data_IF_549209681366
#
_entry.id   IF_549209681366
#
_cell.length_a   1.000
_cell.length_b   1.000
_cell.length_c   1.000
_cell.angle_alpha   90.00
_cell.angle_beta   90.00
_cell.angle_gamma   90.00
#
_symmetry.space_group_name_H-M   'P 1'
#
loop_
_entity.id
_entity.type
_entity.pdbx_description
1 polymer ?
#
# COMPACT_ATOMS: atom_id res chain seq x y z
N UNK A 1 42.01 1.16 -42.16
CA UNK A 1 41.21 2.03 -41.33
C UNK A 1 39.20 1.38 -41.85
N UNK A 2 38.70 1.12 -41.04
CA UNK A 2 37.87 0.39 -40.75
C UNK A 2 36.63 1.38 -40.31
N UNK A 3 36.08 1.87 -40.77
CA UNK A 3 34.52 3.11 -39.87
C UNK A 3 33.72 2.03 -39.33
N UNK A 4 33.41 1.98 -38.02
CA UNK A 4 32.25 0.90 -37.75
C UNK A 4 31.31 2.21 -37.60
N UNK A 5 30.29 1.84 -37.97
CA UNK A 5 28.91 2.80 -38.74
C UNK A 5 28.15 1.95 -37.32
N UNK A 6 27.89 2.99 -36.29
CA UNK A 6 27.37 2.78 -35.55
C UNK A 6 25.60 3.33 -35.20
N UNK A 7 24.97 2.01 -36.08
CA UNK A 7 23.50 2.43 -36.21
C UNK A 7 22.38 2.31 -34.71
N UNK A 8 22.07 3.60 -34.44
CA UNK A 8 21.35 4.06 -33.36
C UNK A 8 20.17 3.52 -34.05
N UNK A 9 19.50 1.94 -33.18
CA UNK A 9 18.39 1.72 -33.53
C UNK A 9 17.34 2.26 -32.07
N UNK A 10 16.98 3.69 -32.57
CA UNK A 10 15.79 3.85 -31.85
C UNK A 10 14.46 3.68 -32.09
N UNK A 11 14.38 2.41 -30.68
CA UNK A 11 13.27 1.80 -30.76
C UNK A 11 11.94 3.01 -30.36
N UNK A 12 11.38 3.23 -31.39
CA UNK A 12 10.32 3.64 -31.27
C UNK A 12 8.94 3.04 -30.78
N UNK A 13 8.79 3.07 -29.54
CA UNK A 13 7.72 2.66 -28.58
C UNK A 13 6.70 3.30 -29.19
N UNK A 14 5.95 2.76 -30.35
CA UNK A 14 4.18 2.96 -30.26
C UNK A 14 3.59 2.81 -29.09
N UNK A 15 3.37 3.67 -28.43
CA UNK A 15 2.31 3.35 -27.42
C UNK A 15 0.89 3.39 -28.46
N UNK A 16 0.66 2.02 -28.67
CA UNK A 16 -0.77 1.32 -29.24
C UNK A 16 -1.30 2.34 -27.85
N UNK A 17 -2.30 3.73 -28.70
CA UNK A 17 -3.56 3.93 -27.96
C UNK A 17 -4.66 2.52 -27.74
N UNK A 18 -4.62 1.67 -26.67
CA UNK A 18 -5.52 0.87 -26.39
C UNK A 18 -6.84 1.54 -26.96
N UNK A 19 -7.19 1.50 -27.99
CA UNK A 19 -8.95 2.00 -28.26
C UNK A 19 -9.36 1.86 -26.57
N UNK A 20 -10.23 2.91 -26.57
CA UNK A 20 -10.86 2.97 -24.81
C UNK A 20 -11.75 1.43 -25.16
N UNK A 21 -12.11 0.42 -24.28
CA UNK A 21 -13.15 -0.47 -24.50
C UNK A 21 -13.95 -0.57 -23.60
N UNK A 22 -15.07 -0.73 -23.75
CA UNK A 22 -15.88 -0.89 -22.33
C UNK A 22 -15.57 -1.98 -22.14
N UNK A 23 -15.28 -1.89 -20.05
CA UNK A 23 -14.89 -3.17 -19.84
C UNK A 23 -15.49 -3.76 -18.17
N UNK A 24 -15.78 -4.39 -17.72
CA UNK A 24 -15.79 -4.65 -16.35
C UNK A 24 -13.83 -5.23 -15.96
N UNK A 25 -13.56 -4.15 -14.36
CA UNK A 25 -12.43 -4.83 -13.65
C UNK A 25 -13.19 -4.78 -12.56
N UNK A 26 -12.66 -6.05 -11.64
CA UNK A 26 -12.69 -6.39 -10.66
C UNK A 26 -11.80 -6.27 -9.48
N UNK A 27 -11.74 -6.33 -8.05
CA UNK A 27 -10.37 -5.88 -6.96
C UNK A 27 -9.67 -7.30 -7.30
N UNK A 28 -8.35 -7.04 -7.63
CA UNK A 28 -7.83 -8.32 -7.87
C UNK A 28 -7.31 -9.42 -7.03
N UNK A 29 -6.86 -8.51 -6.35
CA UNK A 29 -6.54 -9.54 -5.11
C UNK A 29 -7.41 -9.27 -3.78
N UNK A 30 -7.75 -10.20 -2.79
CA UNK A 30 -8.42 -9.80 -1.45
C UNK A 30 -7.97 -10.98 -0.54
N UNK A 31 -7.68 -9.85 0.78
CA UNK A 31 -7.43 -11.08 2.01
C UNK A 31 -8.44 -11.46 2.58
N UNK A 32 -8.45 -12.40 3.10
CA UNK A 32 -9.52 -12.75 3.90
C UNK A 32 -9.25 -13.43 4.63
N UNK A 33 -9.57 -13.20 6.64
CA UNK A 33 -9.50 -14.24 7.24
C UNK A 33 -10.49 -15.68 7.22
N UNK A 34 -9.95 -16.77 7.85
CA UNK A 34 -10.90 -17.77 8.25
C UNK A 34 -12.05 -17.25 8.83
N UNK A 35 -13.68 -17.53 8.67
CA UNK A 35 -14.52 -16.99 9.58
C UNK A 35 -15.15 -15.72 8.48
N UNK A 36 -13.86 -14.57 8.06
CA UNK A 36 -14.38 -13.56 8.12
C UNK A 36 -14.85 -12.96 6.86
N UNK A 37 -15.13 -11.64 6.33
CA UNK A 37 -15.79 -11.37 5.20
C UNK A 37 -14.94 -10.10 4.61
N UNK A 38 -14.68 -10.50 3.65
CA UNK A 38 -14.22 -9.17 2.64
C UNK A 38 -14.78 -8.53 1.53
N UNK A 39 -14.62 -7.77 1.07
CA UNK A 39 -15.68 -6.64 0.16
C UNK A 39 -14.85 -6.99 -1.37
N UNK A 40 -15.50 -7.02 -2.54
CA UNK A 40 -15.37 -7.36 -4.08
C UNK A 40 -16.10 -5.95 -4.26
N UNK A 41 -15.41 -4.79 -5.21
CA UNK A 41 -15.20 -4.27 -5.72
C UNK A 41 -15.48 -4.17 -7.23
N UNK A 42 -16.78 -4.16 -7.84
CA UNK A 42 -16.90 -3.88 -9.60
C UNK A 42 -16.80 -2.66 -10.45
N UNK A 43 -15.59 -2.41 -10.82
CA UNK A 43 -15.56 -1.49 -11.69
C UNK A 43 -16.18 -1.48 -13.01
N UNK A 44 -16.82 -0.31 -13.70
CA UNK A 44 -16.91 -0.50 -15.08
C UNK A 44 -15.98 0.87 -16.03
N UNK A 45 -15.25 0.82 -16.84
CA UNK A 45 -14.92 1.98 -17.52
C UNK A 45 -16.08 1.57 -19.09
N UNK A 46 -16.32 2.78 -19.40
CA UNK A 46 -17.36 2.54 -20.29
C UNK A 46 -17.46 3.58 -21.28
N UNK A 47 -16.94 3.70 -22.81
CA UNK A 47 -17.05 4.88 -23.75
C UNK A 47 -18.05 4.93 -24.62
N UNK A 48 -19.29 4.13 -23.92
CA UNK A 48 -20.67 3.97 -24.82
C UNK A 48 -21.60 4.14 -23.71
N UNK A 49 -22.52 4.20 -24.12
CA UNK A 49 -23.96 4.27 -23.64
C UNK A 49 -24.59 2.85 -23.14
N UNK A 50 -24.04 2.26 -21.69
CA UNK A 50 -24.33 0.94 -21.34
C UNK A 50 -25.54 1.16 -20.33
N UNK A 51 -26.41 0.61 -20.99
CA UNK A 51 -27.58 -0.18 -19.99
C UNK A 51 -27.58 -1.09 -19.02
N UNK A 52 -26.67 -1.98 -19.65
CA UNK A 52 -26.72 -3.40 -18.81
C UNK A 52 -25.22 -4.06 -18.80
N UNK A 53 -25.29 -4.47 -17.44
CA UNK A 53 -24.25 -5.88 -17.77
C UNK A 53 -24.41 -7.14 -17.22
N UNK A 54 -23.95 -8.43 -17.85
CA UNK A 54 -23.83 -9.93 -16.54
C UNK A 54 -22.59 -10.45 -16.35
N UNK A 55 -22.40 -11.18 -15.97
CA UNK A 55 -21.28 -12.15 -15.73
C UNK A 55 -21.60 -13.56 -14.79
N UNK A 56 -20.98 -14.32 -15.05
CA UNK A 56 -20.86 -15.27 -14.43
C UNK A 56 -19.68 -15.43 -13.60
N UNK A 57 -19.79 -15.82 -11.99
CA UNK A 57 -18.66 -16.56 -11.37
C UNK A 57 -19.05 -17.83 -10.67
N UNK A 58 -17.61 -18.95 -10.47
CA UNK A 58 -17.57 -19.71 -9.46
C UNK A 58 -16.77 -19.28 -8.51
N UNK A 59 -17.07 -19.33 -7.33
CA UNK A 59 -16.75 -19.57 -6.32
C UNK A 59 -15.55 -20.66 -5.76
N UNK A 60 -14.43 -20.62 -5.19
CA UNK A 60 -13.70 -21.68 -5.03
C UNK A 60 -14.31 -22.18 -3.33
N UNK A 61 -14.28 -23.42 -3.42
CA UNK A 61 -14.75 -23.91 -2.23
C UNK A 61 -14.29 -23.59 -0.92
N UNK A 62 -15.24 -23.46 0.32
CA UNK A 62 -14.96 -22.62 1.49
C UNK A 62 -14.91 -21.09 0.99
N UNK A 63 -15.95 -20.80 -0.13
CA UNK A 63 -16.13 -19.38 -0.03
C UNK A 63 -17.40 -19.54 -0.38
N UNK A 64 -18.60 -18.17 0.02
CA UNK A 64 -20.11 -17.99 -0.41
C UNK A 64 -20.08 -16.64 -0.59
N UNK A 65 -20.79 -15.79 -0.98
CA UNK A 65 -21.67 -14.79 -1.22
C UNK A 65 -22.73 -14.55 -0.32
N UNK A 66 -22.13 -13.34 0.93
CA UNK A 66 -22.74 -12.75 1.94
C UNK A 66 -24.08 -12.33 1.61
N UNK A 67 -25.16 -13.19 2.47
CA UNK A 67 -26.65 -13.32 1.92
C UNK A 67 -27.20 -12.01 2.69
N UNK A 68 -28.41 -11.94 2.41
CA UNK A 68 -29.11 -10.74 3.30
C UNK A 68 -30.05 -11.84 4.53
N UNK A 69 -30.96 -11.52 5.33
CA UNK A 69 -31.78 -12.26 6.23
C UNK A 69 -32.77 -12.85 5.77
N UNK A 70 -33.18 -12.84 4.74
CA UNK A 70 -34.30 -13.57 3.62
C UNK A 70 -33.21 -14.84 3.45
N UNK A 71 -31.76 -14.79 3.23
CA UNK A 71 -31.25 -16.15 2.33
C UNK A 71 -30.69 -15.59 0.72
N UNK A 72 -30.98 -14.46 0.84
CA UNK A 72 -30.61 -13.63 -0.77
C UNK A 72 -29.45 -13.04 -0.99
N UNK A 73 -28.53 -13.59 -1.87
CA UNK A 73 -27.22 -12.85 -2.27
C UNK A 73 -26.70 -11.31 -2.71
N UNK A 74 -26.18 -10.75 -1.40
CA UNK A 74 -26.30 -9.24 -1.25
C UNK A 74 -25.50 -8.71 -2.38
N UNK A 75 -25.79 -7.97 -3.47
CA UNK A 75 -25.31 -7.57 -4.91
C UNK A 75 -25.51 -5.77 -4.61
N UNK A 76 -24.64 -4.66 -4.09
CA UNK A 76 -25.01 -3.32 -3.81
C UNK A 76 -24.18 -2.64 -5.24
N UNK A 77 -25.62 -1.84 -5.72
CA UNK A 77 -25.21 -1.21 -7.19
C UNK A 77 -24.98 0.29 -6.40
N UNK A 78 -23.72 0.67 -7.02
CA UNK A 78 -23.58 2.64 -6.79
C UNK A 78 -24.47 3.38 -7.09
N UNK A 79 -24.98 4.10 -6.38
CA UNK A 79 -26.09 4.69 -6.31
C UNK A 79 -25.88 5.64 -7.18
N UNK A 80 -24.74 6.70 -7.13
CA UNK A 80 -24.00 7.91 -8.06
C UNK A 80 -24.14 7.01 -9.42
N UNK A 81 -24.52 6.10 -9.96
CA UNK A 81 -24.54 5.42 -11.38
C UNK A 81 -25.43 4.98 -11.61
N UNK A 82 -26.40 4.72 -11.28
CA UNK A 82 -27.56 4.61 -11.60
C UNK A 82 -28.82 5.21 -11.42
N UNK A 83 -29.65 4.75 -12.19
CA UNK A 83 -31.21 5.65 -12.04
C UNK A 83 -32.32 4.40 -11.88
N UNK A 84 -33.33 3.70 -12.44
CA UNK A 84 -33.83 2.49 -12.50
C UNK A 84 -33.14 1.25 -12.18
N UNK A 85 -31.91 1.26 -12.44
CA UNK A 85 -31.25 -0.08 -12.28
C UNK A 85 -31.58 -0.94 -11.52
N UNK A 86 -31.06 -2.29 -11.46
CA UNK A 86 -31.50 -3.10 -10.85
C UNK A 86 -30.32 -4.33 -11.15
N UNK A 87 -30.37 -4.78 -9.68
CA UNK A 87 -29.20 -6.25 -10.09
C UNK A 87 -30.01 -7.53 -9.27
N UNK A 88 -29.80 -8.66 -10.28
CA UNK A 88 -30.63 -9.75 -9.78
C UNK A 88 -29.39 -10.92 -9.81
N UNK A 89 -29.49 -11.51 -8.91
CA UNK A 89 -28.59 -12.70 -9.35
C UNK A 89 -29.02 -14.03 -9.23
N UNK A 90 -28.81 -15.53 -9.53
CA UNK A 90 -29.34 -16.90 -9.47
C UNK A 90 -27.53 -17.48 -9.04
N UNK A 91 -28.33 -18.71 -8.34
CA UNK A 91 -26.80 -19.82 -8.23
C UNK A 91 -27.67 -20.71 -9.44
N UNK A 92 -26.69 -20.85 -10.57
CA UNK A 92 -27.30 -22.47 -11.43
C UNK A 92 -26.74 -23.18 -10.85
N UNK A 93 -27.34 -24.68 -11.46
CA UNK A 93 -26.90 -26.09 -11.04
C UNK A 93 -25.73 -26.34 -11.41
N UNK A 94 -24.26 -25.76 -11.97
CA UNK A 94 -23.21 -26.02 -12.52
C UNK A 94 -22.49 -24.95 -11.78
N UNK A 95 -23.08 -24.83 -10.38
CA UNK A 95 -22.55 -24.02 -9.30
C UNK A 95 -21.88 -22.75 -9.49
N UNK A 96 -22.26 -21.94 -10.79
CA UNK A 96 -21.62 -20.99 -11.12
C UNK A 96 -22.95 -19.40 -10.27
N UNK A 97 -22.50 -18.69 -10.32
CA UNK A 97 -23.38 -17.66 -10.14
C UNK A 97 -23.50 -16.02 -10.87
N UNK A 98 -24.87 -16.51 -11.49
CA UNK A 98 -24.93 -15.58 -12.66
C UNK A 98 -25.24 -14.12 -11.98
N UNK A 99 -25.11 -13.13 -12.34
CA UNK A 99 -25.13 -11.37 -11.74
C UNK A 99 -25.02 -10.82 -13.13
N UNK A 100 -26.75 -10.74 -13.25
CA UNK A 100 -26.90 -9.11 -13.76
C UNK A 100 -27.26 -8.03 -13.51
N UNK A 101 -27.23 -6.71 -13.99
CA UNK A 101 -27.95 -5.66 -14.05
C UNK A 101 -28.09 -4.98 -15.24
N UNK A 102 -29.36 -4.12 -15.00
CA UNK A 102 -29.80 -4.04 -16.34
C UNK A 102 -30.94 -2.79 -15.80
N UNK A 103 -31.31 -1.53 -16.69
CA UNK A 103 -32.50 -0.64 -16.63
C UNK A 103 -33.43 -1.01 -17.24
N UNK A 104 -34.94 -1.16 -16.85
CA UNK A 104 -35.97 -1.23 -17.33
C UNK A 104 -36.42 -0.15 -18.38
N UNK A 105 -36.17 0.78 -18.76
CA UNK A 105 -36.24 1.88 -19.17
C UNK A 105 -35.38 1.95 -20.37
N UNK A 106 -33.67 0.88 -20.20
CA UNK A 106 -32.88 1.26 -21.17
C UNK A 106 -31.99 2.82 -20.80
N UNK A 107 -32.43 3.28 -19.81
CA UNK A 107 -31.51 4.50 -19.12
C UNK A 107 -29.78 4.19 -19.53
N UNK A 108 -28.90 4.94 -19.39
CA UNK A 108 -27.49 4.56 -19.32
C UNK A 108 -27.37 4.40 -17.81
N UNK A 109 -25.92 3.98 -17.62
CA UNK A 109 -25.56 4.11 -15.98
C UNK A 109 -24.39 5.41 -16.38
N UNK A 110 -24.77 5.83 -15.62
CA UNK A 110 -23.83 7.64 -15.34
C UNK A 110 -22.65 7.80 -15.17
N UNK A 111 -21.62 8.43 -15.72
CA UNK A 111 -20.32 8.15 -16.14
C UNK A 111 -20.01 7.60 -16.93
N UNK A 112 -18.65 8.04 -17.37
CA UNK A 112 -17.76 7.06 -17.70
C UNK A 112 -17.12 5.81 -17.18
N UNK A 113 -16.79 6.24 -15.69
CA UNK A 113 -15.90 5.42 -14.96
C UNK A 113 -15.91 5.25 -13.76
N UNK A 114 -15.38 4.02 -12.78
CA UNK A 114 -15.83 4.08 -11.58
C UNK A 114 -16.38 2.94 -11.16
N UNK A 115 -16.43 2.57 -9.67
CA UNK A 115 -17.49 1.50 -9.40
C UNK A 115 -18.75 1.51 -9.94
N UNK A 116 -19.10 0.39 -10.23
CA UNK A 116 -20.75 0.05 -10.62
C UNK A 116 -21.61 -1.04 -9.63
N UNK A 117 -20.96 -1.80 -8.82
CA UNK A 117 -21.30 -3.41 -7.90
C UNK A 117 -19.83 -3.35 -6.85
N UNK A 118 -20.66 -3.84 -5.57
CA UNK A 118 -20.25 -4.32 -4.90
C UNK A 118 -20.85 -5.61 -4.56
N UNK A 119 -19.84 -6.81 -4.09
CA UNK A 119 -20.51 -7.53 -3.15
C UNK A 119 -19.51 -7.84 -2.15
N UNK A 120 -19.72 -8.99 -0.98
CA UNK A 120 -19.32 -9.30 -0.22
C UNK A 120 -19.11 -10.75 -0.36
N UNK A 121 -17.75 -11.32 0.12
CA UNK A 121 -17.63 -12.64 0.18
C UNK A 121 -17.22 -12.95 1.65
N UNK A 122 -17.75 -13.92 2.04
CA UNK A 122 -17.79 -15.06 3.25
C UNK A 122 -16.71 -16.10 3.18
N UNK A 123 -15.48 -16.15 4.09
CA UNK A 123 -14.69 -17.73 4.20
C UNK A 123 -14.97 -18.51 5.59
N UNK A 124 -15.59 -19.66 4.77
CA UNK A 124 -15.59 -20.95 6.13
C UNK A 124 -14.34 -20.51 6.88
N UNK A 125 -14.49 -21.38 8.48
CA UNK A 125 -13.86 -20.90 9.29
C UNK A 125 -11.84 -22.00 8.86
N UNK A 126 -12.65 -23.11 7.76
CA UNK A 126 -11.28 -23.57 7.45
C UNK A 126 -10.85 -23.48 6.19
N UNK A 127 -11.05 -22.03 5.41
CA UNK A 127 -10.41 -21.82 4.44
C UNK A 127 -9.20 -21.11 4.34
N UNK A 128 -8.43 -21.71 3.77
CA UNK A 128 -7.08 -21.55 3.83
C UNK A 128 -5.96 -21.19 2.61
N UNK A 129 -5.16 -20.70 2.22
CA UNK A 129 -3.94 -20.82 1.18
C UNK A 129 -4.78 -19.54 0.29
N UNK A 130 -4.28 -19.69 -0.85
CA UNK A 130 -5.00 -18.70 -1.84
C UNK A 130 -5.69 -19.23 -3.21
N UNK A 131 -6.51 -19.13 -3.39
CA UNK A 131 -7.59 -19.50 -4.58
C UNK A 131 -8.57 -18.57 -5.80
N UNK A 132 -8.68 -18.94 -6.71
CA UNK A 132 -9.30 -18.19 -7.36
C UNK A 132 -10.91 -17.84 -7.33
N UNK A 133 -11.65 -16.98 -7.04
CA UNK A 133 -12.53 -16.69 -7.85
C UNK A 133 -12.91 -16.70 -9.58
N UNK A 134 -13.54 -17.46 -10.15
CA UNK A 134 -13.06 -17.37 -11.68
C UNK A 134 -14.65 -16.72 -12.20
N UNK A 135 -14.37 -15.75 -13.25
CA UNK A 135 -15.29 -14.51 -13.34
C UNK A 135 -15.37 -14.77 -15.13
N UNK A 136 -16.48 -15.62 -15.88
CA UNK A 136 -16.96 -15.55 -17.05
C UNK A 136 -17.65 -14.97 -17.69
N UNK A 137 -18.45 -15.31 -18.97
CA UNK A 137 -19.62 -14.85 -19.44
C UNK A 137 -19.92 -13.27 -19.35
N UNK A 138 -18.58 -11.96 -19.57
CA UNK A 138 -18.89 -10.66 -19.24
C UNK A 138 -18.94 -10.23 -20.27
N UNK A 139 -20.60 -10.28 -20.02
CA UNK A 139 -21.44 -9.00 -21.44
C UNK A 139 -21.80 -7.55 -20.50
N UNK A 140 -21.54 -6.95 -21.43
CA UNK A 140 -21.88 -5.46 -21.53
C UNK A 140 -22.61 -4.77 -22.60
N UNK A 141 -23.79 -4.29 -22.57
CA UNK A 141 -24.87 -4.21 -22.99
C UNK A 141 -25.13 -2.38 -23.46
N UNK A 142 -25.28 -1.55 -24.56
CA UNK A 142 -25.25 -1.05 -24.62
C UNK A 142 -26.92 -0.58 -24.94
N UNK A 143 -27.93 0.89 -24.75
CA UNK A 143 -28.91 1.05 -24.49
C UNK A 143 -29.77 0.10 -25.62
N UNK A 144 -29.23 0.14 -27.00
CA UNK A 144 -29.71 -0.72 -28.00
C UNK A 144 -29.78 -2.12 -27.66
N UNK A 145 -29.28 -2.40 -26.10
CA UNK A 145 -29.41 -4.23 -26.50
C UNK A 145 -28.27 -5.28 -26.90
N UNK A 146 -26.99 -3.97 -27.69
CA UNK A 146 -26.10 -4.55 -28.57
C UNK A 146 -24.83 -5.09 -27.38
N UNK A 147 -24.05 -6.17 -27.25
CA UNK A 147 -22.81 -6.61 -26.91
C UNK A 147 -22.06 -5.71 -27.31
N UNK A 148 -21.27 -4.83 -26.04
CA UNK A 148 -20.34 -3.64 -26.62
C UNK A 148 -18.72 -3.83 -25.71
N UNK A 149 -18.92 -5.13 -25.28
CA UNK A 149 -17.23 -5.40 -24.94
C UNK A 149 -16.53 -6.53 -25.28
N UNK A 150 -15.14 -6.55 -25.61
CA UNK A 150 -14.48 -7.79 -25.97
C UNK A 150 -13.79 -8.39 -24.79
N UNK A 151 -13.22 -8.16 -23.56
CA UNK A 151 -13.43 -8.93 -22.45
C UNK A 151 -14.27 -9.60 -21.84
N UNK A 152 -14.40 -10.82 -21.58
CA UNK A 152 -15.48 -12.05 -21.58
C UNK A 152 -15.00 -12.97 -20.16
N UNK A 153 -13.94 -12.91 -19.64
CA UNK A 153 -13.21 -13.16 -18.76
C UNK A 153 -12.12 -12.69 -17.66
N UNK A 154 -12.16 -13.07 -16.42
CA UNK A 154 -11.26 -12.16 -15.17
C UNK A 154 -11.19 -12.79 -14.10
N UNK A 155 -10.30 -13.38 -13.07
CA UNK A 155 -10.06 -13.39 -12.15
C UNK A 155 -10.19 -12.75 -10.89
N UNK A 156 -10.02 -13.24 -9.67
CA UNK A 156 -9.93 -12.40 -8.66
C UNK A 156 -9.56 -13.35 -7.63
N UNK A 157 -7.90 -13.55 -7.17
CA UNK A 157 -7.59 -14.24 -6.34
C UNK A 157 -7.79 -13.81 -4.67
N UNK A 158 -8.20 -14.73 -4.04
CA UNK A 158 -8.45 -14.26 -2.48
C UNK A 158 -7.87 -15.41 -1.99
N UNK A 159 -7.27 -14.50 -0.61
CA UNK A 159 -5.85 -14.87 -0.24
C UNK A 159 -5.73 -15.00 1.38
N UNK A 160 -5.91 -16.20 1.76
CA UNK A 160 -6.44 -16.51 3.60
C UNK A 160 -4.97 -16.70 3.91
N UNK A 161 -4.52 -15.95 5.91
CA UNK A 161 -3.59 -15.96 6.31
C UNK A 161 -2.93 -17.92 6.14
N UNK A 162 -1.67 -17.69 5.68
CA UNK A 162 -1.43 -19.40 5.67
C UNK A 162 -1.31 -19.45 6.80
N UNK A 163 -1.36 -21.06 7.49
CA UNK A 163 -1.61 -21.62 8.59
C UNK A 163 -0.19 -21.95 8.67
N UNK A 164 1.04 -21.79 8.17
CA UNK A 164 2.53 -21.49 8.06
C UNK A 164 2.88 -19.84 7.88
N UNK A 165 2.81 -19.40 9.13
CA UNK A 165 3.06 -18.32 8.95
C UNK A 165 4.55 -17.81 7.97
N UNK A 166 4.29 -16.85 7.08
CA UNK A 166 5.60 -16.20 6.17
C UNK A 166 6.62 -15.44 7.29
N UNK A 167 7.70 -16.18 7.57
CA UNK A 167 8.49 -15.41 8.70
C UNK A 167 9.61 -14.86 7.82
N UNK A 168 10.03 -14.05 8.33
CA UNK A 168 10.75 -12.74 7.99
C UNK A 168 12.16 -13.84 7.00
N UNK A 169 13.03 -13.42 6.46
CA UNK A 169 14.13 -14.03 5.18
C UNK A 169 15.29 -13.38 5.67
N UNK A 170 14.54 -11.41 5.29
CA UNK A 170 16.15 -10.44 5.59
C UNK A 170 15.31 -9.45 6.34
N UNK A 171 16.37 -8.24 6.68
CA UNK A 171 15.93 -6.86 7.22
C UNK A 171 16.70 -6.18 7.16
N UNK A 172 16.95 -4.63 6.63
CA UNK A 172 17.57 -4.15 6.36
C UNK A 172 16.90 -2.63 6.91
N UNK A 173 17.88 -1.59 6.93
CA UNK A 173 17.94 -0.70 6.92
C UNK A 173 18.09 0.25 5.92
N UNK A 174 17.62 1.09 5.93
CA UNK A 174 17.32 2.66 4.41
C UNK A 174 18.80 3.27 4.73
N UNK A 175 19.05 2.88 5.59
CA UNK A 175 20.86 4.02 5.67
C UNK A 175 21.56 2.95 7.10
N UNK A 176 22.84 3.21 6.69
CA UNK A 176 23.97 2.66 7.73
C UNK A 176 24.55 3.36 8.92
N UNK A 177 24.36 4.72 8.67
CA UNK A 177 24.46 6.04 9.83
C UNK A 177 23.78 7.15 9.46
N UNK A 178 23.79 7.95 10.66
CA UNK A 178 23.04 9.18 10.38
C UNK A 178 23.80 10.11 11.79
N UNK A 179 24.20 10.97 11.28
CA UNK A 179 24.73 12.61 12.29
C UNK A 179 23.71 13.37 12.51
N UNK A 180 23.56 13.47 14.21
CA UNK A 180 22.82 14.42 14.85
C UNK A 180 23.49 15.44 15.71
N UNK A 181 22.81 16.66 15.74
CA UNK A 181 23.10 17.25 17.31
C UNK A 181 22.33 16.97 18.31
N UNK A 182 23.01 17.48 19.30
CA UNK A 182 22.08 17.19 20.64
C UNK A 182 21.21 17.91 20.32
N UNK A 183 19.48 17.04 21.21
CA UNK A 183 18.16 17.81 21.25
C UNK A 183 17.70 17.73 19.46
N UNK A 184 18.68 17.20 18.14
CA UNK A 184 18.18 16.33 16.97
C UNK A 184 17.78 15.32 16.90
N UNK A 185 16.89 15.11 15.87
CA UNK A 185 16.05 13.81 15.65
C UNK A 185 16.38 13.40 14.05
N UNK A 186 16.37 12.20 14.10
CA UNK A 186 16.98 11.41 12.33
C UNK A 186 15.82 10.34 12.36
N UNK A 187 14.76 9.38 11.50
CA UNK A 187 14.22 8.11 11.43
C UNK A 187 15.16 7.28 10.93
N UNK A 188 15.30 6.40 11.39
CA UNK A 188 15.90 4.79 10.02
C UNK A 188 14.98 4.02 10.36
N UNK A 189 14.53 3.89 8.79
CA UNK A 189 13.55 2.82 8.41
C UNK A 189 13.68 1.50 8.21
N UNK A 190 13.18 0.34 8.40
CA UNK A 190 13.61 -0.99 8.39
C UNK A 190 12.85 -1.66 7.28
N UNK A 191 13.49 -2.32 6.19
CA UNK A 191 12.42 -3.02 5.20
C UNK A 191 13.05 -4.54 5.82
N UNK A 192 11.96 -4.95 5.74
CA UNK A 192 11.60 -6.96 6.13
C UNK A 192 11.05 -7.37 5.08
N UNK A 193 11.90 -8.41 4.61
CA UNK A 193 11.82 -9.26 3.32
C UNK A 193 11.67 -10.55 4.23
N UNK A 194 10.32 -11.79 2.99
CA UNK A 194 9.97 -11.06 2.16
C UNK A 194 8.34 -10.03 1.90
N UNK A 195 7.85 -9.31 1.24
CA UNK A 195 6.76 -8.81 1.17
C UNK A 195 5.96 -9.00 1.50
N UNK A 196 5.68 -10.14 1.72
CA UNK A 196 4.04 -11.35 2.26
C UNK A 196 4.55 -11.52 3.82
N UNK A 197 5.34 -11.65 4.32
CA UNK A 197 5.34 -11.67 5.21
C UNK A 197 4.23 -11.34 6.54
N UNK A 198 4.08 -12.19 7.20
CA UNK A 198 2.67 -12.08 8.09
C UNK A 198 2.81 -10.93 8.98
N UNK A 199 3.99 -11.21 9.61
CA UNK A 199 4.02 -10.04 10.56
C UNK A 199 5.70 -9.02 10.41
N UNK A 200 5.44 -7.77 9.70
CA UNK A 200 6.24 -6.83 9.38
C UNK A 200 7.03 -5.70 11.09
N UNK A 201 6.22 -6.12 11.57
CA UNK A 201 6.81 -5.52 13.42
C UNK A 201 7.95 -5.41 13.17
N UNK A 202 8.66 -4.18 13.61
CA UNK A 202 10.51 -4.39 14.15
C UNK A 202 10.23 -3.90 15.77
N UNK A 203 11.00 -4.53 16.64
CA UNK A 203 11.44 -3.39 18.05
C UNK A 203 12.86 -2.94 17.37
N UNK A 204 12.75 -1.79 17.93
CA UNK A 204 13.60 -0.95 18.23
C UNK A 204 14.81 -0.25 19.18
N UNK A 205 15.64 -0.55 19.40
CA UNK A 205 16.38 -0.23 20.54
C UNK A 205 18.01 0.55 20.25
N UNK A 206 18.21 0.95 21.16
CA UNK A 206 19.76 1.70 20.89
C UNK A 206 20.75 0.75 21.91
N UNK A 207 21.91 1.06 21.66
CA UNK A 207 23.16 0.29 22.72
C UNK A 207 23.26 0.89 23.92
N UNK A 208 22.83 2.57 23.84
CA UNK A 208 23.04 3.37 24.63
C UNK A 208 22.16 4.73 25.24
N UNK A 209 21.29 4.73 25.77
CA UNK A 209 20.07 5.24 26.15
C UNK A 209 20.42 6.61 26.56
N UNK A 210 21.75 6.97 26.86
CA UNK A 210 22.36 7.94 27.26
C UNK A 210 23.16 8.89 25.96
N UNK A 211 23.22 8.97 25.21
CA UNK A 211 23.92 9.41 24.10
C UNK A 211 22.64 9.24 23.24
N UNK A 212 21.92 8.37 22.79
CA UNK A 212 20.55 8.69 21.86
C UNK A 212 19.67 7.82 22.48
N UNK A 213 17.97 7.96 22.27
CA UNK A 213 17.31 7.15 22.33
C UNK A 213 16.42 6.53 20.94
N UNK A 214 15.27 5.67 20.82
CA UNK A 214 14.69 5.32 19.95
C UNK A 214 13.65 5.80 19.49
N UNK A 215 12.55 5.82 19.48
CA UNK A 215 10.64 5.25 19.62
C UNK A 215 10.90 3.95 18.78
N UNK A 216 9.43 3.65 18.75
CA UNK A 216 9.06 2.43 17.84
C UNK A 216 8.67 2.36 16.58
N UNK A 217 8.60 3.82 15.91
CA UNK A 217 8.45 4.13 14.46
C UNK A 217 10.20 4.68 13.95
N UNK A 218 11.50 4.22 14.69
CA UNK A 218 12.80 4.70 14.60
C UNK A 218 12.85 5.48 14.44
N UNK A 219 12.21 6.30 14.97
CA UNK A 219 12.77 8.26 15.03
C UNK A 219 13.74 8.06 16.39
N UNK A 220 14.93 8.32 16.48
CA UNK A 220 16.39 8.66 16.79
C UNK A 220 16.38 9.95 17.42
N UNK A 221 16.43 10.18 18.83
CA UNK A 221 16.81 11.55 19.26
C UNK A 221 18.07 11.67 19.93
N UNK A 222 19.15 12.78 19.44
CA UNK A 222 20.48 12.37 20.18
C UNK A 222 20.76 13.39 21.16
N UNK A 223 20.79 12.79 22.52
CA UNK A 223 20.67 13.34 23.93
C UNK A 223 22.31 14.08 24.15
N UNK A 224 23.09 13.55 23.76
CA UNK A 224 24.67 13.53 24.58
C UNK A 224 25.65 13.35 23.46
N UNK A 225 26.79 13.91 23.38
CA UNK A 225 27.96 13.52 22.09
C UNK A 225 27.90 12.54 22.42
N UNK A 226 28.54 11.38 21.21
CA UNK A 226 28.96 10.24 21.60
C UNK A 226 28.14 9.69 20.12
N UNK A 227 28.63 8.04 20.03
CA UNK A 227 28.06 7.04 19.02
C UNK A 227 27.16 5.72 19.93
N UNK A 228 26.35 5.54 19.79
CA UNK A 228 25.35 4.70 19.87
C UNK A 228 25.30 3.93 18.20
N UNK A 229 24.35 2.41 18.71
CA UNK A 229 23.92 1.72 17.44
C UNK A 229 22.55 1.34 18.05
N UNK A 230 21.81 1.59 16.22
CA UNK A 230 20.41 1.22 16.48
C UNK A 230 20.19 0.30 15.77
N UNK A 231 19.31 -0.77 16.71
CA UNK A 231 19.27 -2.12 16.13
C UNK A 231 17.73 -2.11 15.90
N UNK A 232 16.98 -2.39 14.93
CA UNK A 232 15.84 -3.10 14.46
C UNK A 232 15.75 -4.97 14.47
N UNK A 233 14.93 -5.45 15.42
CA UNK A 233 14.86 -6.70 15.37
C UNK A 233 13.16 -6.72 14.67
N UNK A 234 12.94 -8.18 13.97
CA UNK A 234 11.75 -8.48 13.75
C UNK A 234 10.89 -9.76 15.25
N UNK A 235 9.98 -9.26 14.62
CA UNK A 235 9.10 -9.29 15.79
C UNK A 235 8.15 -11.03 14.96
N UNK A 236 8.67 -11.17 13.74
CA UNK A 236 7.63 -11.97 13.60
C UNK A 236 8.42 -13.45 13.72
N UNK A 237 9.59 -13.96 15.00
CA UNK A 237 10.07 -15.09 15.78
C UNK A 237 11.27 -15.40 14.94
N UNK A 238 11.83 -14.79 13.38
CA UNK A 238 12.85 -15.08 12.77
C UNK A 238 13.95 -14.06 13.71
N UNK A 239 13.60 -13.70 14.55
CA UNK A 239 14.94 -12.73 15.25
C UNK A 239 15.97 -12.40 14.66
N UNK A 240 15.59 -11.57 13.12
CA UNK A 240 16.32 -11.13 12.39
C UNK A 240 16.80 -9.71 13.16
N UNK A 241 18.00 -9.09 12.86
CA UNK A 241 18.25 -7.70 12.81
C UNK A 241 19.26 -7.12 11.89
N UNK A 242 19.02 -5.71 12.07
CA UNK A 242 19.36 -4.77 11.20
C UNK A 242 20.21 -3.41 12.32
N UNK A 243 21.34 -3.19 11.94
CA UNK A 243 22.17 -2.22 12.64
C UNK A 243 22.15 -0.94 12.11
N UNK A 244 22.27 0.28 12.90
CA UNK A 244 22.58 1.28 11.85
C UNK A 244 23.46 2.27 13.19
N UNK A 245 24.39 3.25 12.62
CA UNK A 245 25.30 4.03 13.59
C UNK A 245 24.71 5.25 13.75
N UNK A 246 24.11 6.00 15.27
CA UNK A 246 24.09 7.36 15.45
C UNK A 246 24.97 7.88 15.94
N UNK A 247 25.61 8.75 15.05
CA UNK A 247 26.68 9.78 16.09
C UNK A 247 25.80 11.05 16.17
N UNK A 248 26.51 11.70 17.50
CA UNK A 248 25.15 12.58 18.29
C UNK A 248 26.71 13.43 18.33
N UNK A 249 27.06 14.85 18.08
CA UNK A 249 27.66 15.32 18.13
C UNK A 249 26.97 16.96 18.68
N UNK A 250 27.86 17.61 19.40
CA UNK A 250 27.76 18.78 19.98
C UNK A 250 27.66 19.65 19.40
N UNK A 251 26.54 20.50 19.53
CA UNK A 251 25.48 21.64 19.14
C UNK A 251 26.71 22.53 19.57
N UNK A 252 27.19 23.41 18.19
CA UNK A 252 28.27 24.19 18.06
C UNK A 252 26.82 25.59 18.53
N UNK A 253 26.97 25.95 19.69
CA UNK A 253 26.76 27.34 19.93
C UNK A 253 27.11 28.47 19.14
N UNK A 254 26.68 28.97 18.34
CA UNK A 254 27.11 30.03 17.63
C UNK A 254 27.74 31.23 18.71
N UNK A 255 29.14 31.50 18.48
CA UNK A 255 29.63 31.93 19.62
C UNK A 255 29.75 33.08 18.55
N UNK A 256 29.20 34.59 19.09
CA UNK A 256 29.61 35.65 18.35
C UNK A 256 30.93 35.15 18.28
N UNK A 257 31.86 35.91 17.36
CA UNK A 257 33.09 36.15 16.87
C UNK A 257 33.63 37.57 17.69
N UNK A 258 33.78 37.92 19.00
CA UNK A 258 34.33 38.80 19.76
C UNK A 258 33.28 38.93 21.05
N UNK A 259 32.58 37.95 21.80
CA UNK A 259 31.40 37.27 22.95
C UNK A 259 32.65 36.66 23.41
N UNK A 260 33.48 37.48 24.12
CA UNK A 260 34.89 36.42 25.32
C UNK A 260 34.10 36.04 26.33
N UNK A 261 32.76 36.76 27.21
CA UNK A 261 32.34 35.81 28.64
C UNK A 261 31.15 35.46 28.24
N UNK A 262 30.91 34.91 26.98
CA UNK A 262 29.27 34.11 26.02
C UNK A 262 27.97 34.34 26.94
N UNK A 263 27.81 35.55 26.99
CA UNK A 263 26.83 36.30 27.69
C UNK A 263 25.72 36.53 26.00
N UNK A 264 25.95 36.36 24.83
CA UNK A 264 25.10 36.27 23.72
C UNK A 264 25.49 37.55 23.15
N UNK A 265 26.32 38.65 23.60
CA UNK A 265 26.10 40.38 23.19
C UNK A 265 27.36 41.08 23.32
N UNK A 266 28.20 41.30 22.26
CA UNK A 266 29.29 41.74 22.00
C UNK A 266 29.07 43.20 22.56
N UNK A 267 29.82 43.06 23.57
CA UNK A 267 29.92 44.96 24.07
C UNK A 267 31.78 44.85 25.21
N UNK A 268 31.55 45.76 26.05
CA UNK A 268 32.70 46.46 26.89
C UNK A 268 33.29 45.23 27.63
N UNK A 269 31.73 44.72 28.16
CA UNK A 269 32.28 43.18 29.10
C UNK A 269 33.08 42.19 28.67
N UNK A 270 33.21 41.81 27.14
CA UNK A 270 33.89 41.13 26.05
C UNK A 270 35.48 41.61 25.88
N UNK A 271 35.67 42.58 26.11
CA UNK A 271 36.87 43.14 26.15
C UNK A 271 37.65 43.37 27.35
N UNK A 272 36.53 43.78 28.78
CA UNK A 272 36.95 43.61 29.85
C UNK A 272 37.16 42.07 30.60
N UNK A 273 37.06 41.03 29.61
CA UNK A 273 37.23 39.67 29.92
C UNK A 273 38.84 39.16 29.40
N UNK A 274 38.93 39.68 27.73
CA UNK A 274 40.06 39.55 27.54
C UNK A 274 41.40 40.59 27.68
N UNK A 275 41.15 41.54 28.17
CA UNK A 275 42.07 41.47 29.26
C UNK A 275 42.88 40.56 30.35
N UNK A 276 41.51 40.84 31.43
CA UNK A 276 41.99 39.84 31.93
C UNK A 276 42.48 38.80 32.02
N UNK A 277 41.99 37.89 31.09
CA UNK A 277 42.74 36.93 30.19
C UNK A 277 43.96 37.07 29.82
N UNK A 278 44.57 37.92 29.65
CA UNK A 278 45.63 38.21 28.95
C UNK A 278 46.65 38.76 30.23
N UNK A 279 46.05 39.90 30.70
CA UNK A 279 46.98 40.40 32.09
C UNK A 279 46.93 38.90 33.44
N UNK A 280 46.54 37.90 33.03
CA UNK A 280 46.55 36.70 33.78
C UNK A 280 47.68 35.52 33.40
N UNK A 281 48.32 35.98 32.29
CA UNK A 281 49.48 34.81 31.62
C UNK A 281 50.28 35.81 32.13
#
# INVERSE_FOLDING_TARGET
MKKLLSIILSLLTASTMLAAVNQLSFTPNVAITPGGTATITVMMDNQDEVAGFQFEMLLPEGLSVVTNAKGKMEFKLNADRIDDHVVISNLRKNGKISVMSYSATAEPYYGTSGQILSFAVKADESYAGTHAIEISDINISSCLGVKVNEITTASIEVKAPSDNPVVATSISLDKLYAVVMEGESTAFVATVEPLDVTMKDVVWSTSDATIATVDQNGNVTGLKKGVALITATTKDGSNLTAQGVVIVDKKVEDFLEGDIDHDGVIDIADVTELILKVLSK
#
